data_IF_520879014824
#
_entry.id   IF_520879014824
#
_cell.length_a   1.000
_cell.length_b   1.000
_cell.length_c   1.000
_cell.angle_alpha   90.00
_cell.angle_beta   90.00
_cell.angle_gamma   90.00
#
_symmetry.space_group_name_H-M   'P 1'
#
loop_
_entity.id
_entity.type
_entity.pdbx_description
1 polymer ?
#
# COMPACT_ATOMS: atom_id res chain seq x y z
N UNK A 1 58.55 18.21 -20.55
CA UNK A 1 58.43 17.23 -21.47
C UNK A 1 56.67 16.87 -20.89
N UNK A 2 55.64 16.69 -22.29
CA UNK A 2 54.25 16.43 -22.17
C UNK A 2 53.40 17.30 -22.34
N UNK A 3 52.15 17.88 -22.89
CA UNK A 3 51.40 17.86 -24.06
C UNK A 3 50.34 16.62 -22.94
N UNK A 4 48.71 17.82 -23.17
CA UNK A 4 48.01 17.62 -24.35
C UNK A 4 46.51 18.33 -23.32
N UNK A 5 45.77 19.08 -24.62
CA UNK A 5 44.42 19.35 -24.76
C UNK A 5 43.49 19.94 -24.00
N UNK A 6 42.74 21.23 -23.46
CA UNK A 6 41.50 21.29 -25.17
C UNK A 6 40.17 21.14 -23.89
N UNK A 7 39.27 21.49 -23.42
CA UNK A 7 38.28 22.13 -24.27
C UNK A 7 37.49 23.12 -23.53
N UNK A 8 36.70 24.20 -24.26
CA UNK A 8 36.24 25.53 -23.73
C UNK A 8 34.60 25.01 -23.68
N UNK A 9 34.37 25.59 -23.20
CA UNK A 9 33.11 26.71 -23.67
C UNK A 9 32.51 27.35 -22.32
N UNK A 10 32.29 28.92 -22.39
CA UNK A 10 31.25 30.26 -22.44
C UNK A 10 30.24 29.88 -21.48
N UNK A 11 30.75 30.92 -20.37
CA UNK A 11 29.07 31.10 -19.47
C UNK A 11 29.03 32.63 -19.78
N UNK A 12 27.60 32.84 -20.13
CA UNK A 12 26.85 34.47 -19.56
C UNK A 12 25.98 34.62 -20.78
N UNK A 13 24.73 35.06 -20.05
CA UNK A 13 23.96 35.93 -18.93
C UNK A 13 22.58 36.15 -19.39
N UNK A 14 22.04 36.15 -18.08
CA UNK A 14 20.29 36.26 -17.51
C UNK A 14 20.01 37.56 -18.45
N UNK A 15 18.63 37.96 -18.77
CA UNK A 15 18.37 39.02 -19.19
C UNK A 15 16.47 38.71 -18.61
N UNK A 16 15.90 39.94 -18.58
CA UNK A 16 13.88 39.50 -17.85
C UNK A 16 13.25 39.65 -19.10
N UNK A 17 11.64 38.98 -19.13
CA UNK A 17 10.85 39.01 -19.80
C UNK A 17 9.68 39.94 -19.09
N UNK A 18 9.57 41.26 -20.11
CA UNK A 18 9.15 41.67 -19.59
C UNK A 18 7.32 41.93 -20.39
N UNK A 19 6.46 42.29 -19.73
CA UNK A 19 5.11 42.76 -20.25
C UNK A 19 4.25 42.95 -21.35
N UNK A 20 5.26 43.04 -22.89
CA UNK A 20 4.55 42.92 -23.98
C UNK A 20 4.31 42.00 -24.70
N UNK A 21 4.89 40.73 -24.08
CA UNK A 21 3.57 39.52 -24.78
C UNK A 21 2.32 39.16 -24.28
N UNK A 22 1.78 39.97 -23.31
CA UNK A 22 0.57 39.33 -23.15
C UNK A 22 -0.41 40.32 -24.11
N UNK A 23 0.19 41.72 -24.22
CA UNK A 23 -1.29 42.43 -25.08
C UNK A 23 -1.20 41.79 -26.82
N UNK A 24 -0.06 41.54 -27.24
CA UNK A 24 -0.36 40.78 -28.53
C UNK A 24 -1.30 39.51 -28.39
N UNK A 25 -0.92 38.75 -27.71
CA UNK A 25 -1.96 37.69 -26.98
C UNK A 25 -3.66 37.93 -27.22
N UNK A 26 -3.87 39.42 -27.12
CA UNK A 26 -5.17 39.52 -26.44
C UNK A 26 -5.56 39.93 -28.00
N UNK A 27 -4.96 40.39 -28.92
CA UNK A 27 -5.23 40.92 -29.48
C UNK A 27 -5.68 40.07 -31.17
N UNK A 28 -4.91 39.04 -31.07
CA UNK A 28 -5.12 38.05 -31.71
C UNK A 28 -6.85 36.92 -31.74
N UNK A 29 -6.80 37.13 -30.33
CA UNK A 29 -8.25 36.23 -30.03
C UNK A 29 -9.21 36.80 -30.62
N UNK A 30 -10.27 37.83 -31.63
CA UNK A 30 -11.18 38.38 -31.96
C UNK A 30 -11.16 37.74 -33.31
N UNK A 31 -10.44 37.64 -33.94
CA UNK A 31 -10.11 37.25 -35.66
C UNK A 31 -10.73 35.79 -36.19
N UNK A 32 -11.22 34.91 -35.02
CA UNK A 32 -11.08 33.26 -35.47
C UNK A 32 -12.73 32.86 -35.03
N UNK A 33 -13.55 33.54 -35.10
CA UNK A 33 -14.88 32.54 -34.85
C UNK A 33 -15.47 31.77 -36.34
N UNK A 34 -14.72 32.22 -36.85
CA UNK A 34 -15.90 31.59 -38.37
C UNK A 34 -15.30 30.11 -38.90
N UNK A 35 -13.99 29.43 -38.42
CA UNK A 35 -13.39 27.93 -38.49
C UNK A 35 -13.74 27.27 -37.45
N UNK A 36 -14.76 27.92 -36.78
CA UNK A 36 -14.46 26.67 -35.07
C UNK A 36 -15.92 25.76 -35.19
N UNK A 37 -16.58 26.38 -36.29
CA UNK A 37 -17.96 25.48 -36.54
C UNK A 37 -17.32 24.12 -37.13
N UNK A 38 -16.62 23.89 -38.21
CA UNK A 38 -15.83 22.75 -38.59
C UNK A 38 -15.33 21.75 -38.04
N UNK A 39 -14.54 23.02 -37.16
CA UNK A 39 -13.82 21.76 -35.77
C UNK A 39 -14.54 21.15 -34.88
N UNK A 40 -15.39 22.12 -34.60
CA UNK A 40 -16.12 21.44 -33.54
C UNK A 40 -17.25 19.65 -33.83
N UNK A 41 -17.09 19.44 -34.82
CA UNK A 41 -17.69 18.11 -35.07
C UNK A 41 -17.07 17.17 -35.43
N UNK A 42 -15.31 17.57 -35.53
CA UNK A 42 -14.21 16.61 -35.53
C UNK A 42 -13.54 16.27 -34.11
N UNK A 43 -13.75 17.60 -33.40
CA UNK A 43 -13.20 17.53 -32.00
C UNK A 43 -14.40 16.79 -31.17
N UNK A 44 -15.74 16.59 -31.63
CA UNK A 44 -16.85 16.24 -30.72
C UNK A 44 -16.27 14.33 -30.83
N UNK A 45 -16.22 14.03 -32.41
CA UNK A 45 -15.42 12.86 -32.70
C UNK A 45 -14.09 12.16 -31.72
N UNK A 46 -13.09 13.17 -31.83
CA UNK A 46 -12.10 12.47 -30.97
C UNK A 46 -12.33 12.78 -29.30
N UNK A 47 -13.50 13.36 -29.22
CA UNK A 47 -13.73 13.69 -27.71
C UNK A 47 -14.42 12.24 -27.31
N UNK A 48 -15.44 11.65 -28.26
CA UNK A 48 -16.16 11.05 -28.16
C UNK A 48 -15.21 8.80 -28.30
N UNK A 49 -14.20 9.24 -28.62
CA UNK A 49 -13.15 8.11 -28.81
C UNK A 49 -12.22 8.47 -27.12
N UNK A 50 -11.83 9.53 -26.52
CA UNK A 50 -11.43 9.55 -25.75
C UNK A 50 -12.23 9.17 -23.95
N UNK A 51 -13.72 9.40 -24.73
CA UNK A 51 -14.52 9.46 -23.23
C UNK A 51 -15.07 7.58 -23.62
N UNK A 52 -14.58 6.66 -24.40
CA UNK A 52 -14.67 5.74 -24.69
C UNK A 52 -13.84 4.62 -23.90
N UNK A 53 -12.72 5.12 -23.62
CA UNK A 53 -11.78 5.00 -22.58
C UNK A 53 -12.01 5.50 -21.13
N UNK A 54 -13.30 6.10 -20.91
CA UNK A 54 -12.99 6.42 -19.38
C UNK A 54 -14.86 5.57 -18.61
N UNK A 55 -14.70 4.43 -19.70
CA UNK A 55 -15.96 4.20 -19.11
C UNK A 55 -15.80 2.25 -19.30
N UNK A 56 -14.69 1.67 -18.40
CA UNK A 56 -14.19 0.20 -17.82
C UNK A 56 -13.91 0.46 -16.45
N UNK A 57 -15.19 0.71 -15.26
CA UNK A 57 -15.19 0.45 -13.96
C UNK A 57 -14.41 -0.67 -13.48
N UNK A 58 -12.81 -0.82 -14.28
CA UNK A 58 -12.13 -1.76 -13.55
C UNK A 58 -10.44 -1.35 -13.77
N UNK A 59 -10.57 -1.02 -12.10
CA UNK A 59 -9.75 -0.60 -11.59
C UNK A 59 -8.19 -1.28 -12.28
N UNK A 60 -7.39 -0.87 -12.69
CA UNK A 60 -6.00 -1.77 -13.71
C UNK A 60 -5.01 -2.34 -12.71
N UNK A 61 -4.61 -3.66 -12.54
CA UNK A 61 -3.45 -4.02 -11.83
C UNK A 61 -2.66 -3.00 -11.02
N UNK A 62 -1.97 -1.97 -11.88
CA UNK A 62 -1.05 -1.02 -11.56
C UNK A 62 -1.69 0.01 -10.75
N UNK A 63 -3.17 1.09 -11.10
CA UNK A 63 -4.30 1.53 -10.12
C UNK A 63 -4.26 0.98 -9.16
N UNK A 64 -4.52 -0.63 -8.88
CA UNK A 64 -4.74 -1.33 -8.02
C UNK A 64 -3.67 -1.72 -6.68
N UNK A 65 -2.37 -1.42 -7.17
CA UNK A 65 -0.84 -1.93 -6.60
C UNK A 65 -0.73 -0.46 -5.92
N UNK A 66 -1.04 0.77 -6.47
CA UNK A 66 -0.34 2.16 -6.29
C UNK A 66 -1.99 2.10 -5.03
N UNK A 67 -2.97 1.99 -4.78
CA UNK A 67 -3.77 2.17 -3.88
C UNK A 67 -3.80 1.28 -2.51
N UNK A 68 -2.94 -0.32 -3.06
CA UNK A 68 -2.33 -0.85 -1.85
C UNK A 68 -1.15 -0.07 -1.12
N UNK A 69 -0.30 0.58 -1.96
CA UNK A 69 1.18 0.67 -1.47
C UNK A 69 0.97 1.76 -0.55
N UNK A 70 -0.11 3.24 -1.23
CA UNK A 70 -0.52 4.10 -0.09
C UNK A 70 -0.92 3.63 1.12
N UNK A 71 -2.10 2.74 0.83
CA UNK A 71 -2.29 2.31 2.16
C UNK A 71 -1.52 1.51 3.28
N UNK A 72 -0.81 0.38 2.65
CA UNK A 72 0.02 -0.30 3.50
C UNK A 72 1.22 0.97 4.29
N UNK A 73 1.53 2.06 3.16
CA UNK A 73 2.54 2.85 4.05
C UNK A 73 1.70 4.35 5.07
N UNK A 74 0.39 4.55 5.07
CA UNK A 74 -0.16 5.21 6.09
C UNK A 74 -0.49 4.11 7.33
N UNK A 75 -0.90 2.85 7.12
CA UNK A 75 -1.09 2.12 8.53
C UNK A 75 0.39 1.69 9.23
N UNK A 76 1.30 1.33 8.40
CA UNK A 76 2.60 1.57 9.09
C UNK A 76 3.27 2.87 9.56
N UNK A 77 3.00 4.02 9.01
CA UNK A 77 3.51 5.13 9.53
C UNK A 77 2.50 5.72 11.11
N UNK A 78 0.82 5.04 10.56
CA UNK A 78 0.28 5.25 11.79
C UNK A 78 0.47 4.53 13.23
N UNK A 79 1.04 2.98 12.90
CA UNK A 79 1.30 2.23 13.94
C UNK A 79 2.76 2.89 14.61
N UNK A 80 3.39 2.86 13.64
CA UNK A 80 4.60 3.73 14.65
C UNK A 80 4.96 4.93 15.56
N UNK A 81 3.85 5.57 15.09
CA UNK A 81 3.79 7.15 15.90
C UNK A 81 2.60 6.29 16.96
N UNK A 82 2.25 5.77 16.87
CA UNK A 82 0.51 5.38 17.81
C UNK A 82 1.07 4.26 19.05
N UNK A 83 2.41 3.70 18.71
CA UNK A 83 2.85 2.39 19.30
C UNK A 83 4.60 2.24 19.46
N UNK A 84 5.40 3.08 20.32
CA UNK A 84 6.41 3.00 20.66
C UNK A 84 7.58 1.44 20.64
N UNK A 85 6.96 0.17 20.79
CA UNK A 85 7.20 -1.04 21.06
C UNK A 85 7.49 -1.71 19.25
N UNK A 86 5.75 -1.34 19.00
CA UNK A 86 6.03 -1.33 17.40
C UNK A 86 7.23 -0.69 16.54
N UNK A 87 7.73 0.68 16.90
CA UNK A 87 9.00 1.25 16.06
C UNK A 87 10.64 0.49 16.68
N UNK A 88 10.46 -0.10 18.15
CA UNK A 88 11.74 -1.03 18.40
C UNK A 88 11.98 -2.42 17.92
N UNK A 89 10.51 -2.50 17.25
CA UNK A 89 10.15 -3.91 16.72
C UNK A 89 10.56 -3.65 14.73
N UNK A 90 10.27 -2.76 14.59
CA UNK A 90 10.10 -2.27 12.86
C UNK A 90 11.99 -2.13 12.61
N UNK A 91 12.66 -1.79 13.61
CA UNK A 91 14.02 -0.92 13.53
C UNK A 91 14.86 -2.43 13.44
N UNK A 92 14.62 -3.81 13.75
CA UNK A 92 15.60 -4.86 13.33
C UNK A 92 14.39 -6.08 13.00
N UNK A 93 13.29 -5.46 12.22
CA UNK A 93 12.47 -6.58 11.15
C UNK A 93 13.32 -6.75 9.96
N UNK A 94 12.83 -7.93 9.23
CA UNK A 94 13.50 -8.73 8.09
C UNK A 94 12.99 -8.06 6.78
N UNK A 95 11.20 -7.06 7.42
CA UNK A 95 10.35 -7.30 6.59
C UNK A 95 8.61 -6.95 7.48
N UNK A 96 7.94 -6.27 6.69
CA UNK A 96 6.56 -6.10 7.34
C UNK A 96 5.56 -6.41 6.52
N UNK A 97 4.04 -6.55 6.78
CA UNK A 97 3.46 -6.98 5.78
C UNK A 97 2.66 -6.24 6.60
N UNK A 98 1.55 -4.97 6.18
CA UNK A 98 0.57 -4.19 6.27
C UNK A 98 -0.74 -4.78 5.33
N UNK A 99 -1.90 -4.72 6.55
CA UNK A 99 -3.39 -4.84 5.89
C UNK A 99 -4.55 -4.08 6.48
N UNK A 100 -5.45 -4.15 5.67
CA UNK A 100 -6.76 -3.51 5.54
C UNK A 100 -7.51 -4.67 5.57
N UNK A 101 -8.84 -4.77 6.57
CA UNK A 101 -9.53 -5.65 6.69
C UNK A 101 -10.72 -5.02 6.65
N UNK A 102 -12.09 -4.83 5.76
CA UNK A 102 -13.36 -4.94 5.96
C UNK A 102 -14.29 -6.19 6.52
N UNK A 103 -15.04 -6.02 6.90
CA UNK A 103 -15.89 -7.12 7.57
C UNK A 103 -17.27 -7.14 6.93
N UNK A 104 -17.69 -8.56 6.34
CA UNK A 104 -18.93 -8.31 5.99
C UNK A 104 -20.04 -9.35 6.96
N UNK A 105 -20.70 -9.03 7.88
CA UNK A 105 -21.24 -9.64 8.85
C UNK A 105 -22.98 -10.12 8.27
N UNK A 106 -22.51 -11.40 8.37
CA UNK A 106 -24.52 -12.03 7.45
C UNK A 106 -24.77 -12.90 8.48
N UNK A 107 -25.65 -12.40 9.52
CA UNK A 107 -26.65 -13.17 10.38
C UNK A 107 -26.32 -14.97 9.95
N UNK A 108 -25.91 -15.94 10.67
CA UNK A 108 -25.23 -16.27 11.49
C UNK A 108 -23.58 -16.49 11.50
N UNK A 109 -23.24 -15.87 10.57
CA UNK A 109 -21.67 -16.11 9.77
C UNK A 109 -20.70 -14.71 9.76
N UNK A 110 -20.08 -14.57 10.33
CA UNK A 110 -19.57 -13.38 10.15
C UNK A 110 -17.80 -13.91 9.19
N UNK A 111 -18.12 -13.06 7.88
CA UNK A 111 -16.40 -13.21 7.60
C UNK A 111 -15.79 -12.06 7.23
N UNK A 112 -14.68 -11.94 7.20
CA UNK A 112 -13.57 -10.83 6.92
C UNK A 112 -12.99 -10.95 5.93
N UNK A 113 -12.60 -10.27 5.12
CA UNK A 113 -12.12 -10.14 3.55
C UNK A 113 -11.07 -8.73 3.95
N UNK A 114 -9.29 -8.78 3.66
CA UNK A 114 -8.98 -7.75 3.77
C UNK A 114 -7.67 -8.15 2.48
N UNK A 115 -7.20 -6.61 2.17
CA UNK A 115 -5.88 -7.35 1.26
C UNK A 115 -5.04 -6.23 1.75
N UNK A 116 -3.46 -6.28 1.34
CA UNK A 116 -2.42 -5.99 2.11
C UNK A 116 -0.86 -5.68 0.95
N UNK A 117 -0.02 -5.25 1.79
CA UNK A 117 1.35 -5.45 1.08
C UNK A 117 2.53 -5.85 2.03
N UNK A 118 3.19 -7.12 1.99
CA UNK A 118 3.99 -7.28 2.05
C UNK A 118 5.25 -6.61 1.55
N UNK A 119 6.41 -6.00 2.58
CA UNK A 119 7.34 -5.43 2.07
C UNK A 119 8.81 -5.62 2.34
N UNK A 120 9.48 -6.22 1.37
CA UNK A 120 11.42 -6.75 2.43
C UNK A 120 11.56 -5.46 2.43
N UNK A 121 12.40 -5.59 3.64
CA UNK A 121 13.87 -4.26 4.25
C UNK A 121 14.72 -4.46 3.44
N UNK A 122 14.92 -5.53 2.49
CA UNK A 122 16.14 -6.36 1.96
C UNK A 122 16.44 -4.98 1.02
N UNK A 123 15.81 -4.77 -0.16
CA UNK A 123 15.38 -4.59 -1.40
C UNK A 123 14.04 -3.76 -1.31
N UNK A 124 12.91 -3.47 -0.28
CA UNK A 124 12.08 -2.84 -0.66
C UNK A 124 10.76 -3.15 -1.78
N UNK A 125 10.79 -4.57 -1.87
CA UNK A 125 10.48 -5.22 -2.99
C UNK A 125 9.12 -5.51 -2.62
N UNK A 126 8.30 -5.31 -2.87
CA UNK A 126 6.29 -5.07 -2.46
C UNK A 126 5.68 -6.05 -3.40
N UNK A 127 5.38 -7.29 -2.18
CA UNK A 127 4.75 -8.53 -2.56
C UNK A 127 2.91 -8.02 -2.36
N UNK A 128 2.15 -8.30 -3.11
CA UNK A 128 0.30 -7.93 -2.95
C UNK A 128 -0.05 -8.97 -2.17
N UNK A 129 -0.79 -9.00 -0.94
CA UNK A 129 -1.01 -10.05 -0.16
C UNK A 129 -2.71 -10.03 -0.44
N UNK A 130 -3.69 -11.19 0.11
CA UNK A 130 -4.87 -11.23 0.81
C UNK A 130 -4.78 -11.70 2.01
N UNK A 131 -6.12 -11.88 3.05
CA UNK A 131 -6.34 -12.16 3.82
C UNK A 131 -7.74 -12.06 4.25
N UNK A 132 -8.16 -13.46 4.31
CA UNK A 132 -9.59 -14.09 5.07
C UNK A 132 -9.68 -14.10 6.25
N UNK A 133 -10.82 -14.62 7.22
CA UNK A 133 -11.20 -14.67 8.26
C UNK A 133 -12.27 -15.54 8.37
N UNK A 134 -12.69 -16.40 9.12
CA UNK A 134 -13.70 -17.52 8.70
C UNK A 134 -13.75 -18.79 10.07
N UNK A 135 -14.70 -19.44 10.05
CA UNK A 135 -14.95 -20.65 11.00
C UNK A 135 -15.50 -20.65 12.29
N UNK A 136 -15.85 -21.69 12.72
CA UNK A 136 -17.03 -22.04 14.07
C UNK A 136 -15.37 -21.78 15.10
N UNK A 137 -16.29 -20.08 15.64
CA UNK A 137 -14.49 -19.70 16.83
C UNK A 137 -14.65 -18.59 16.33
N UNK A 138 -14.84 -18.17 14.98
CA UNK A 138 -14.91 -16.85 14.55
C UNK A 138 -15.80 -15.44 15.35
N UNK A 139 -16.20 -16.35 16.41
CA UNK A 139 -16.89 -15.18 17.42
C UNK A 139 -16.37 -14.70 18.05
N UNK A 140 -15.25 -14.89 18.87
CA UNK A 140 -13.89 -14.65 19.30
C UNK A 140 -13.18 -13.21 19.17
N UNK A 141 -12.99 -11.99 18.58
CA UNK A 141 -11.64 -11.45 19.64
C UNK A 141 -11.76 -9.68 19.09
N UNK A 142 -12.47 -9.78 17.88
CA UNK A 142 -11.96 -8.43 17.10
C UNK A 142 -13.95 -7.64 16.42
N UNK A 143 -14.29 -7.01 17.49
CA UNK A 143 -15.12 -6.57 17.55
C UNK A 143 -15.26 -5.71 16.06
N UNK A 144 -16.61 -5.77 15.54
CA UNK A 144 -17.13 -5.58 13.97
C UNK A 144 -16.39 -3.73 13.58
N UNK A 145 -15.23 -3.54 13.18
CA UNK A 145 -14.53 -2.09 12.50
C UNK A 145 -13.51 -3.16 11.31
N UNK A 146 -13.26 -1.98 10.69
CA UNK A 146 -12.23 -1.59 10.03
C UNK A 146 -11.29 -2.06 10.86
N UNK A 147 -10.10 -2.80 10.18
CA UNK A 147 -9.05 -3.91 11.70
C UNK A 147 -8.05 -3.45 10.68
N UNK A 148 -7.22 -2.67 11.08
CA UNK A 148 -5.56 -2.78 10.45
C UNK A 148 -4.89 -3.62 11.26
N UNK A 149 -4.39 -4.71 10.20
CA UNK A 149 -3.00 -5.36 11.12
C UNK A 149 -1.68 -5.19 10.23
N UNK A 150 -0.55 -5.00 11.20
CA UNK A 150 0.77 -5.31 10.53
C UNK A 150 1.32 -6.95 10.94
N UNK A 151 2.30 -7.07 10.27
CA UNK A 151 2.81 -8.29 10.64
C UNK A 151 4.53 -8.02 10.54
N UNK A 152 4.87 -7.85 11.48
CA UNK A 152 6.68 -7.79 11.47
C UNK A 152 7.29 -9.13 11.84
N UNK A 153 8.40 -9.40 10.65
CA UNK A 153 9.16 -10.43 10.20
C UNK A 153 10.81 -10.45 11.05
N UNK A 154 10.96 -11.64 12.28
CA UNK A 154 12.75 -11.29 12.69
C UNK A 154 13.63 -11.63 11.79
N UNK A 155 13.36 -12.78 10.69
CA UNK A 155 14.61 -12.94 9.43
C UNK A 155 14.02 -12.61 8.14
N UNK A 156 14.77 -12.66 6.98
CA UNK A 156 14.24 -12.77 5.65
C UNK A 156 13.47 -13.62 5.39
N UNK A 157 14.32 -15.26 5.96
CA UNK A 157 13.42 -16.53 5.80
C UNK A 157 12.26 -16.55 6.66
N UNK A 158 11.63 -16.08 7.16
CA UNK A 158 10.41 -15.42 7.86
C UNK A 158 9.62 -15.29 6.65
N UNK A 159 10.15 -13.81 6.68
CA UNK A 159 9.27 -12.92 5.67
C UNK A 159 8.79 -13.84 3.90
N UNK A 160 9.95 -14.48 3.50
CA UNK A 160 10.07 -15.13 2.44
C UNK A 160 8.92 -16.41 2.70
N UNK A 161 8.95 -17.16 3.67
CA UNK A 161 8.12 -18.11 3.66
C UNK A 161 6.80 -17.55 3.78
N UNK A 162 6.39 -16.12 4.44
CA UNK A 162 5.27 -15.35 4.61
C UNK A 162 4.70 -15.26 2.74
N UNK A 163 5.68 -14.77 2.24
CA UNK A 163 4.94 -14.15 0.63
C UNK A 163 4.91 -15.49 0.26
N UNK A 164 5.87 -16.66 -0.20
CA UNK A 164 5.67 -17.37 -0.73
C UNK A 164 4.29 -18.15 -0.70
N UNK A 165 4.07 -18.84 0.42
CA UNK A 165 3.20 -19.77 1.48
C UNK A 165 2.12 -19.71 1.60
N UNK A 166 1.87 -17.99 1.89
CA UNK A 166 0.80 -17.69 3.30
C UNK A 166 1.11 -17.80 4.60
N UNK A 167 0.20 -18.22 5.36
CA UNK A 167 0.57 -17.91 6.50
C UNK A 167 -1.51 -18.96 7.40
N UNK A 168 -1.40 -19.44 7.51
CA UNK A 168 -2.60 -20.08 8.29
C UNK A 168 -2.61 -19.52 9.90
N UNK A 169 -3.17 -18.40 10.82
CA UNK A 169 -3.02 -18.26 11.93
C UNK A 169 -4.11 -19.12 12.72
N UNK A 170 -4.62 -20.07 12.19
CA UNK A 170 -5.60 -21.01 12.75
C UNK A 170 -5.30 -22.20 13.47
N UNK A 171 -4.43 -22.74 12.48
CA UNK A 171 -3.44 -23.76 12.85
C UNK A 171 -2.38 -24.17 13.83
N UNK A 172 -1.95 -22.50 14.49
CA UNK A 172 -1.51 -22.26 14.99
C UNK A 172 -1.73 -22.12 16.76
N UNK A 173 -3.86 -21.33 16.40
CA UNK A 173 -4.06 -21.97 17.80
C UNK A 173 -4.10 -22.62 18.76
N UNK A 174 -4.58 -23.97 18.03
CA UNK A 174 -4.36 -25.35 19.11
C UNK A 174 -2.90 -25.58 19.47
N UNK A 175 -1.53 -25.18 19.38
CA UNK A 175 -0.48 -25.25 19.51
C UNK A 175 0.08 -24.11 21.22
N UNK A 176 -0.86 -23.14 21.06
CA UNK A 176 -0.57 -22.44 21.86
C UNK A 176 -1.41 -22.37 23.69
N UNK A 177 -2.19 -23.15 23.63
CA UNK A 177 -2.81 -23.60 24.28
C UNK A 177 -1.73 -24.35 25.54
N UNK A 178 -1.31 -23.96 26.59
CA UNK A 178 -0.83 -24.57 27.54
C UNK A 178 0.57 -23.83 27.43
N UNK A 179 1.35 -22.67 27.26
CA UNK A 179 2.42 -21.99 27.07
C UNK A 179 1.92 -20.46 27.66
N UNK A 180 2.28 -20.33 29.06
CA UNK A 180 2.99 -19.51 30.06
C UNK A 180 3.80 -19.10 29.75
N UNK A 181 3.70 -17.67 29.06
CA UNK A 181 5.42 -17.11 28.63
C UNK A 181 4.57 -15.74 29.05
N UNK A 182 5.96 -15.68 29.79
CA UNK A 182 6.88 -14.64 30.48
C UNK A 182 6.82 -13.28 29.74
N UNK A 183 6.23 -11.95 30.19
CA UNK A 183 5.64 -11.37 29.33
C UNK A 183 7.00 -10.12 28.93
N UNK A 184 7.86 -10.66 28.75
CA UNK A 184 8.90 -9.60 29.17
C UNK A 184 10.12 -9.46 27.93
N UNK A 185 10.05 -10.22 27.34
CA UNK A 185 10.80 -10.13 26.33
C UNK A 185 11.19 -10.31 25.09
N UNK A 186 9.73 -11.46 24.65
CA UNK A 186 10.18 -11.82 22.88
C UNK A 186 8.97 -11.09 22.33
N UNK A 187 9.81 -10.06 21.93
CA UNK A 187 9.68 -9.09 20.67
C UNK A 187 9.08 -10.17 19.48
N UNK A 188 9.28 -11.01 19.00
CA UNK A 188 8.48 -12.10 17.84
C UNK A 188 8.03 -13.58 18.53
N UNK A 189 7.07 -13.41 18.34
CA UNK A 189 6.25 -15.05 18.46
C UNK A 189 6.38 -16.26 17.51
N UNK A 190 7.62 -16.74 17.24
CA UNK A 190 7.44 -17.89 16.14
C UNK A 190 7.64 -17.08 14.59
N UNK A 191 9.14 -15.92 15.27
CA UNK A 191 9.79 -15.19 13.89
C UNK A 191 8.83 -14.19 13.32
N UNK A 192 7.51 -14.35 14.15
CA UNK A 192 6.56 -12.42 13.51
C UNK A 192 6.09 -11.96 14.91
N UNK A 193 6.01 -10.83 14.74
CA UNK A 193 5.59 -9.53 15.56
C UNK A 193 3.80 -9.25 14.92
N UNK A 194 2.68 -9.36 15.81
CA UNK A 194 1.36 -8.90 15.27
C UNK A 194 0.85 -8.19 15.99
N UNK A 195 0.52 -7.08 15.11
CA UNK A 195 -0.42 -5.64 15.69
C UNK A 195 -1.03 -5.08 14.89
N UNK A 196 -2.54 -5.27 15.80
CA UNK A 196 -3.90 -5.06 15.72
C UNK A 196 -4.36 -4.37 16.28
N UNK A 197 -4.43 -3.30 15.38
CA UNK A 197 -5.57 -1.49 16.29
C UNK A 197 -6.96 -2.18 16.09
N UNK A 198 -7.70 -1.47 16.93
CA UNK A 198 -8.69 -1.96 17.76
C UNK A 198 -8.88 -0.33 18.27
N UNK A 199 -10.60 -0.16 18.58
CA UNK A 199 -10.84 0.88 19.32
C UNK A 199 -10.45 1.43 20.27
N UNK A 200 -9.35 0.46 20.97
CA UNK A 200 -8.34 1.04 22.26
C UNK A 200 -6.99 1.64 21.61
N UNK A 201 -6.90 1.29 20.43
CA UNK A 201 -5.12 1.32 20.10
C UNK A 201 -4.73 0.62 19.53
N UNK A 202 -3.64 0.29 19.36
CA UNK A 202 -3.08 -0.83 18.64
C UNK A 202 -2.02 -2.44 19.66
N UNK A 203 -2.84 -3.00 19.41
CA UNK A 203 -2.57 -3.87 20.51
C UNK A 203 -1.38 -5.05 19.55
N UNK A 204 -0.16 -5.42 20.62
CA UNK A 204 0.94 -6.38 20.36
C UNK A 204 1.01 -7.71 20.64
N UNK A 205 0.93 -8.44 20.08
CA UNK A 205 1.16 -9.50 19.70
C UNK A 205 -0.24 -10.50 19.98
N UNK A 206 -1.34 -9.51 19.61
CA UNK A 206 -2.56 -10.17 19.22
C UNK A 206 -3.13 -11.88 18.42
N UNK A 207 -3.25 -12.97 19.19
CA UNK A 207 -4.07 -13.74 18.39
C UNK A 207 -4.75 -13.90 17.37
N UNK A 208 -4.35 -13.98 15.73
CA UNK A 208 -4.97 -13.86 14.62
C UNK A 208 -5.17 -15.12 14.51
N UNK A 209 -5.73 -15.74 15.58
CA UNK A 209 -5.92 -17.00 15.22
C UNK A 209 -7.63 -16.83 14.60
N UNK A 210 -7.76 -17.68 13.16
CA UNK A 210 -8.80 -17.93 12.69
C UNK A 210 -8.61 -17.13 11.15
N UNK A 211 -7.87 -16.67 10.80
CA UNK A 211 -7.21 -15.79 9.74
C UNK A 211 -6.16 -16.50 9.22
N UNK A 212 -6.25 -16.75 7.45
CA UNK A 212 -5.30 -16.52 7.10
C UNK A 212 -5.33 -15.57 5.92
N UNK A 213 -3.50 -15.80 5.23
CA UNK A 213 -3.05 -14.98 4.30
C UNK A 213 -2.39 -15.74 2.97
N UNK A 214 -2.66 -15.18 2.02
CA UNK A 214 -1.99 -15.81 0.41
C UNK A 214 -1.54 -14.61 -0.09
N UNK A 215 -0.47 -15.17 -1.15
CA UNK A 215 -0.74 -14.17 -2.21
C UNK A 215 -1.56 -13.99 -3.20
N UNK A 216 -1.62 -12.35 -3.70
CA UNK A 216 -2.46 -12.14 -4.69
C UNK A 216 -2.10 -12.13 -6.55
N UNK A 217 -2.51 -13.83 -6.49
CA UNK A 217 -1.82 -13.89 -7.96
C UNK A 217 -2.43 -12.73 -9.18
N UNK A 218 -3.09 -11.98 -9.59
CA UNK A 218 -3.55 -11.23 -10.22
C UNK A 218 -2.53 -9.94 -9.56
N UNK A 219 -2.34 -9.63 -8.59
CA UNK A 219 -1.33 -7.97 -8.46
C UNK A 219 0.44 -8.72 -8.01
N UNK A 220 0.81 -9.75 -8.43
CA UNK A 220 2.25 -10.39 -8.80
C UNK A 220 2.39 -11.01 -9.50
#
# INVERSE_FOLDING_TARGET
MKQTLLVLLISTLAFPVSAQSFMDKVKTGAGKVEDVAKKGVDAVGAAVDSTGELVSDEETPEATRAKLDKMADEVLIRLLAENSEAAEVYKISAGYAAFDMRRISIFPLSAGYGRGVAVSATDGARTYMQMGTGGVGAAFGIGGFESQFVIMFETPVDFERFVENGYDASAEAGKMEGMERTATEVKFTDGRSFFVLSKKGWRVNANASGTKYWKDDALN
#
